data_IF_144656639723
#
_entry.id   IF_144656639723
#
_cell.length_a   1.000
_cell.length_b   1.000
_cell.length_c   1.000
_cell.angle_alpha   90.00
_cell.angle_beta   90.00
_cell.angle_gamma   90.00
#
_symmetry.space_group_name_H-M   'P 1'
#
loop_
_entity.id
_entity.type
_entity.pdbx_description
1 polymer ?
#
# COMPACT_ATOMS: atom_id res chain seq x y z
N UNK A 1 -27.12 3.82 18.51
CA UNK A 1 -25.27 4.16 18.72
C UNK A 1 -25.80 5.34 16.77
N UNK A 2 -25.04 6.47 17.04
CA UNK A 2 -25.24 6.57 15.61
C UNK A 2 -23.93 6.30 14.55
N UNK A 3 -24.12 5.98 13.83
CA UNK A 3 -23.14 4.99 12.79
C UNK A 3 -22.30 6.30 12.86
N UNK A 4 -20.84 6.11 13.18
CA UNK A 4 -20.20 6.77 12.95
C UNK A 4 -19.05 7.01 11.71
N UNK A 5 -19.65 7.81 10.92
CA UNK A 5 -19.31 8.42 9.24
C UNK A 5 -17.80 8.89 9.01
N UNK A 6 -17.49 8.20 7.68
CA UNK A 6 -16.41 8.56 7.09
C UNK A 6 -16.21 10.63 7.06
N UNK A 7 -15.18 11.25 7.25
CA UNK A 7 -15.26 12.59 7.10
C UNK A 7 -14.20 12.73 5.78
N UNK A 8 -14.55 13.36 5.02
CA UNK A 8 -13.54 13.41 3.84
C UNK A 8 -13.65 14.67 3.38
N UNK A 9 -13.03 15.83 2.78
CA UNK A 9 -12.64 16.93 2.49
C UNK A 9 -11.92 16.47 0.74
N UNK A 10 -12.46 17.21 0.20
CA UNK A 10 -11.71 17.67 -1.02
C UNK A 10 -10.95 18.54 -1.48
N UNK A 11 -9.63 19.00 -1.66
CA UNK A 11 -8.90 20.25 -1.39
C UNK A 11 -8.44 20.21 -3.03
N UNK A 12 -8.53 21.13 -3.95
CA UNK A 12 -8.24 20.80 -5.32
C UNK A 12 -6.65 21.50 -5.49
N UNK A 13 -5.83 21.25 -6.29
CA UNK A 13 -4.70 21.54 -6.52
C UNK A 13 -4.34 22.57 -7.20
N UNK A 14 -3.45 23.40 -6.64
CA UNK A 14 -3.25 24.88 -7.01
C UNK A 14 -3.20 24.98 -7.96
N UNK A 15 -2.12 24.61 -8.84
CA UNK A 15 -1.98 24.79 -10.22
C UNK A 15 -3.32 24.50 -11.35
N UNK A 16 -4.53 23.87 -11.01
CA UNK A 16 -6.16 23.74 -11.38
C UNK A 16 -6.58 24.43 -12.12
N UNK A 17 -6.13 26.19 -12.15
CA UNK A 17 -6.98 27.13 -13.09
C UNK A 17 -5.84 27.35 -14.46
N UNK A 18 -4.94 26.47 -14.30
CA UNK A 18 -4.02 26.64 -15.34
C UNK A 18 -4.40 25.54 -16.72
N UNK A 19 -4.98 24.86 -16.11
CA UNK A 19 -5.27 23.05 -16.96
C UNK A 19 -6.79 22.70 -17.21
N UNK A 20 -7.44 23.73 -16.08
CA UNK A 20 -8.94 23.07 -16.09
C UNK A 20 -9.50 24.48 -15.82
N UNK A 21 -10.53 24.43 -16.70
CA UNK A 21 -11.64 25.21 -16.27
C UNK A 21 -12.52 24.80 -15.30
N UNK A 22 -13.03 23.54 -15.20
CA UNK A 22 -13.03 22.88 -14.25
C UNK A 22 -13.22 21.26 -13.71
N UNK A 23 -12.79 21.54 -12.31
CA UNK A 23 -12.28 20.00 -11.85
C UNK A 23 -12.90 20.30 -9.68
N UNK A 24 -13.91 19.24 -10.35
CA UNK A 24 -15.00 19.12 -8.75
C UNK A 24 -15.09 17.53 -8.79
N UNK A 25 -15.07 17.88 -7.37
CA UNK A 25 -15.13 16.15 -6.79
C UNK A 25 -15.87 16.01 -5.45
N UNK A 26 -16.94 15.28 -5.29
CA UNK A 26 -18.10 15.43 -4.79
C UNK A 26 -18.23 13.88 -3.70
N UNK A 27 -18.71 13.61 -2.86
CA UNK A 27 -18.84 12.60 -2.09
C UNK A 27 -19.95 12.17 -1.89
N UNK A 28 -21.15 11.42 -2.50
CA UNK A 28 -22.55 11.04 -2.38
C UNK A 28 -23.10 11.19 -1.00
N UNK A 29 -24.00 11.96 -0.95
CA UNK A 29 -24.63 12.48 0.69
C UNK A 29 -25.83 11.28 0.92
N UNK A 30 -26.02 11.12 1.78
CA UNK A 30 -26.35 9.55 2.61
C UNK A 30 -28.21 9.22 1.83
N UNK A 31 -28.63 10.60 1.37
CA UNK A 31 -30.21 9.94 1.28
C UNK A 31 -30.65 9.31 0.03
N UNK A 32 -29.64 9.00 -0.82
CA UNK A 32 -29.89 7.77 -1.61
C UNK A 32 -28.62 6.67 -1.54
N UNK A 33 -27.91 6.75 -1.19
CA UNK A 33 -26.58 5.53 -0.96
C UNK A 33 -26.31 5.49 0.82
N UNK A 34 -27.13 5.44 1.08
CA UNK A 34 -27.10 5.81 3.19
C UNK A 34 -26.56 4.30 3.23
N UNK A 35 -26.28 3.25 2.88
CA UNK A 35 -26.49 1.60 2.94
C UNK A 35 -24.98 1.03 3.11
N UNK A 36 -24.03 2.40 1.78
CA UNK A 36 -22.38 1.78 1.68
C UNK A 36 -22.19 1.60 2.72
N UNK A 37 -21.66 1.06 3.68
CA UNK A 37 -20.64 0.82 4.93
C UNK A 37 -19.24 0.31 4.63
N UNK A 38 -19.40 0.31 3.83
CA UNK A 38 -18.07 -0.63 3.37
C UNK A 38 -16.99 -0.11 2.08
N UNK A 39 -17.99 0.83 1.56
CA UNK A 39 -17.26 1.21 0.31
C UNK A 39 -17.38 3.26 0.35
N UNK A 40 -16.92 4.16 -0.18
CA UNK A 40 -17.02 5.57 -0.17
C UNK A 40 -17.68 5.85 -1.36
N UNK A 41 -18.88 6.25 -2.06
CA UNK A 41 -19.35 6.32 -3.22
C UNK A 41 -18.79 7.70 -3.76
N UNK A 42 -18.35 8.34 -4.48
CA UNK A 42 -17.00 9.45 -5.04
C UNK A 42 -17.83 10.09 -6.77
N UNK A 43 -18.21 10.59 -6.85
CA UNK A 43 -18.81 11.22 -8.02
C UNK A 43 -18.10 13.15 -8.56
N UNK A 44 -17.47 13.04 -9.47
CA UNK A 44 -17.11 14.80 -10.03
C UNK A 44 -17.10 15.07 -11.39
N UNK A 45 -16.50 15.95 -11.56
CA UNK A 45 -16.87 16.68 -13.11
C UNK A 45 -14.96 17.40 -13.29
N UNK A 46 -14.97 17.21 -14.52
CA UNK A 46 -13.41 17.71 -15.24
C UNK A 46 -13.86 18.12 -16.50
N UNK A 47 -13.55 19.33 -16.86
CA UNK A 47 -13.49 20.03 -17.86
C UNK A 47 -11.84 20.58 -18.26
N UNK A 48 -10.92 19.69 -18.85
CA UNK A 48 -9.76 20.37 -19.57
C UNK A 48 -9.85 21.65 -20.16
N UNK A 49 -8.70 22.42 -20.18
CA UNK A 49 -8.39 23.39 -21.51
C UNK A 49 -8.36 22.94 -22.84
N UNK A 50 -7.47 21.96 -22.29
CA UNK A 50 -6.99 21.30 -23.76
C UNK A 50 -7.55 19.92 -23.88
N UNK A 51 -7.69 19.58 -24.40
CA UNK A 51 -7.93 17.97 -25.35
C UNK A 51 -9.36 17.57 -24.50
N UNK A 52 -9.47 15.88 -24.23
CA UNK A 52 -10.59 15.00 -23.76
C UNK A 52 -10.11 14.27 -22.71
N UNK A 53 -11.01 14.72 -21.41
CA UNK A 53 -11.18 13.78 -20.16
C UNK A 53 -11.22 12.07 -20.33
N UNK A 54 -10.29 11.20 -20.34
CA UNK A 54 -10.21 9.87 -20.34
C UNK A 54 -11.36 8.83 -19.43
N UNK A 55 -10.24 9.52 -17.75
CA UNK A 55 -10.01 9.04 -17.07
C UNK A 55 -10.15 9.22 -15.75
N UNK A 56 -10.05 9.36 -14.55
CA UNK A 56 -10.14 9.86 -13.41
C UNK A 56 -9.56 8.29 -12.45
N UNK A 57 -8.69 8.67 -11.79
CA UNK A 57 -7.59 7.90 -11.10
C UNK A 57 -7.39 8.19 -9.66
N UNK A 58 -8.15 7.37 -8.64
CA UNK A 58 -7.71 7.90 -7.28
C UNK A 58 -6.29 6.61 -6.67
N UNK A 59 -5.33 7.30 -6.38
CA UNK A 59 -4.48 6.60 -5.69
C UNK A 59 -4.24 7.01 -4.05
N UNK A 60 -3.79 5.66 -3.49
CA UNK A 60 -3.32 5.93 -2.48
C UNK A 60 -1.67 5.09 -1.87
N UNK A 61 -0.80 6.04 -1.48
CA UNK A 61 0.45 5.58 -1.39
C UNK A 61 0.90 5.74 -3.14
N UNK A 62 0.87 6.42 -4.10
CA UNK A 62 0.46 6.36 -5.57
C UNK A 62 0.33 4.57 -5.90
N UNK A 63 -0.28 3.63 -5.44
CA UNK A 63 -1.26 2.72 -6.08
C UNK A 63 -2.80 3.50 -6.64
N UNK A 64 -2.80 2.46 -7.30
CA UNK A 64 -4.16 3.09 -7.76
C UNK A 64 -5.10 2.30 -6.74
N UNK A 65 -6.06 2.93 -6.29
CA UNK A 65 -7.23 2.46 -5.72
C UNK A 65 -8.62 2.56 -5.83
N UNK A 66 -8.61 3.31 -6.71
CA UNK A 66 -9.85 3.65 -7.63
C UNK A 66 -9.58 4.25 -9.12
N UNK A 67 -10.74 4.00 -10.17
CA UNK A 67 -10.78 4.93 -11.34
C UNK A 67 -12.60 4.84 -11.94
N UNK A 68 -12.44 5.19 -13.12
CA UNK A 68 -13.39 5.61 -13.84
C UNK A 68 -13.75 6.35 -15.00
N UNK A 69 -14.06 6.06 -16.08
CA UNK A 69 -14.04 6.19 -16.98
C UNK A 69 -15.12 7.73 -16.92
N UNK A 70 -14.77 9.27 -17.95
CA UNK A 70 -16.06 10.09 -17.99
C UNK A 70 -17.10 9.56 -19.11
N UNK A 71 -18.12 8.98 -18.50
CA UNK A 71 -19.11 8.64 -19.26
C UNK A 71 -20.54 9.43 -19.00
N UNK A 72 -20.06 10.48 -17.87
CA UNK A 72 -22.13 11.12 -17.98
C UNK A 72 -21.69 12.64 -18.68
N UNK A 73 -22.83 12.91 -18.90
CA UNK A 73 -22.81 14.43 -19.24
C UNK A 73 -23.00 15.16 -18.13
N UNK A 74 -22.92 16.64 -18.08
CA UNK A 74 -23.01 17.31 -17.21
C UNK A 74 -23.01 19.01 -17.60
N UNK A 75 -24.52 19.14 -17.84
CA UNK A 75 -24.86 20.01 -18.97
C UNK A 75 -25.23 21.97 -17.85
N UNK A 76 -24.82 20.99 -16.69
CA UNK A 76 -25.15 22.12 -15.63
C UNK A 76 -24.10 22.66 -14.99
N UNK A 77 -22.63 22.10 -15.58
CA UNK A 77 -21.55 22.22 -15.14
C UNK A 77 -20.89 22.93 -16.32
N UNK A 78 -21.15 22.48 -17.88
CA UNK A 78 -20.96 23.19 -18.69
C UNK A 78 -21.05 24.40 -19.29
N UNK A 79 -22.76 25.31 -18.65
CA UNK A 79 -23.26 26.21 -18.49
C UNK A 79 -22.30 27.17 -17.94
N UNK A 80 -22.05 26.26 -16.88
CA UNK A 80 -21.31 28.00 -15.78
C UNK A 80 -20.10 27.93 -16.54
N UNK A 81 -19.67 27.33 -17.30
CA UNK A 81 -18.11 27.80 -17.98
C UNK A 81 -18.41 28.25 -19.49
N UNK A 82 -19.62 28.39 -19.44
CA UNK A 82 -20.24 28.86 -21.33
C UNK A 82 -20.05 27.79 -22.31
N UNK A 83 -19.64 26.57 -21.66
CA UNK A 83 -19.72 25.25 -22.57
C UNK A 83 -21.00 24.87 -22.97
N UNK A 84 -21.55 24.99 -24.45
CA UNK A 84 -22.56 23.82 -24.86
C UNK A 84 -21.83 23.08 -26.01
N UNK A 85 -21.61 21.64 -25.56
CA UNK A 85 -21.17 20.79 -26.32
C UNK A 85 -22.30 19.64 -26.04
N UNK A 86 -23.11 18.97 -26.88
CA UNK A 86 -24.04 17.94 -26.50
C UNK A 86 -23.01 17.04 -26.33
N UNK A 87 -22.75 15.48 -25.56
CA UNK A 87 -22.95 14.30 -25.78
C UNK A 87 -21.07 14.14 -25.16
N UNK A 88 -20.11 15.34 -25.05
CA UNK A 88 -19.21 15.80 -24.30
C UNK A 88 -19.15 15.47 -22.63
N UNK A 89 -18.72 13.63 -22.45
CA UNK A 89 -18.80 13.48 -21.45
C UNK A 89 -18.01 14.31 -20.37
N UNK A 90 -17.64 14.63 -19.54
CA UNK A 90 -16.96 15.25 -18.44
C UNK A 90 -17.40 14.64 -17.19
N UNK A 91 -18.31 14.03 -16.63
CA UNK A 91 -18.69 13.49 -15.02
C UNK A 91 -18.14 11.88 -14.87
N UNK A 92 -17.92 11.59 -14.32
CA UNK A 92 -17.24 10.23 -13.80
C UNK A 92 -18.23 9.83 -12.27
N UNK A 93 -17.76 8.75 -12.04
CA UNK A 93 -18.57 8.02 -10.68
C UNK A 93 -17.51 7.27 -10.27
N UNK A 94 -16.99 6.78 -9.22
CA UNK A 94 -16.19 5.66 -8.72
C UNK A 94 -16.51 5.50 -7.24
N UNK A 95 -16.54 4.11 -7.30
CA UNK A 95 -16.80 3.68 -5.88
C UNK A 95 -14.97 3.18 -4.73
N UNK A 96 -14.85 3.57 -4.01
CA UNK A 96 -13.44 3.30 -3.16
C UNK A 96 -13.79 2.23 -1.85
N UNK A 97 -13.05 1.09 -2.25
CA UNK A 97 -13.45 0.63 -0.75
C UNK A 97 -12.75 0.95 0.40
N UNK A 98 -13.59 1.06 1.51
CA UNK A 98 -12.75 1.68 2.59
C UNK A 98 -11.39 0.58 3.21
N UNK A 99 -11.48 -0.47 3.09
CA UNK A 99 -10.62 -1.30 3.46
C UNK A 99 -9.43 -1.12 2.75
N UNK A 100 -8.52 -1.02 3.39
CA UNK A 100 -6.84 -1.00 2.98
C UNK A 100 -6.89 0.38 2.67
N UNK A 101 -7.56 1.62 3.27
CA UNK A 101 -7.33 3.10 3.43
C UNK A 101 -6.67 3.00 4.43
N UNK A 102 -6.22 4.03 5.19
CA UNK A 102 -5.66 4.34 6.16
C UNK A 102 -6.23 5.32 6.57
N UNK A 103 -5.93 5.67 7.95
CA UNK A 103 -6.67 6.93 8.94
C UNK A 103 -5.82 7.20 9.85
N UNK A 104 -4.93 8.81 9.61
CA UNK A 104 -5.95 9.89 8.48
C UNK A 104 -5.32 9.66 6.90
N UNK A 105 -6.68 9.74 6.18
CA UNK A 105 -6.90 9.52 5.29
C UNK A 105 -6.02 10.53 4.38
N UNK A 106 -5.23 10.10 3.26
CA UNK A 106 -4.89 10.67 2.45
C UNK A 106 -4.84 9.92 1.03
N UNK A 107 -5.54 10.56 0.19
CA UNK A 107 -5.86 10.25 -1.48
C UNK A 107 -5.45 11.47 -2.50
N UNK A 108 -4.80 11.18 -3.40
CA UNK A 108 -4.60 11.60 -4.89
C UNK A 108 -5.93 11.60 -6.24
N UNK A 109 -6.04 12.41 -6.60
CA UNK A 109 -6.77 12.22 -7.29
C UNK A 109 -6.18 12.81 -8.56
N UNK A 110 -6.11 11.89 -9.77
CA UNK A 110 -5.54 12.66 -11.20
C UNK A 110 -6.55 12.05 -12.05
N UNK A 111 -5.93 12.75 -13.52
CA UNK A 111 -6.96 12.75 -14.36
C UNK A 111 -6.39 12.83 -15.79
N UNK A 112 -6.04 11.35 -16.47
CA UNK A 112 -5.79 11.22 -17.65
C UNK A 112 -6.61 11.91 -18.99
N UNK A 113 -6.14 12.69 -19.78
CA UNK A 113 -6.51 14.03 -20.43
C UNK A 113 -5.61 13.71 -22.10
N UNK A 114 -6.62 12.79 -23.16
CA UNK A 114 -6.00 13.07 -24.31
C UNK A 114 -5.73 14.61 -24.88
N UNK A 115 -4.94 15.13 -25.36
CA UNK A 115 -4.34 15.96 -25.67
C UNK A 115 -5.17 15.99 -27.72
N UNK A 116 -4.85 17.07 -28.52
CA UNK A 116 -5.17 17.12 -29.30
C UNK A 116 -4.26 16.41 -30.35
N UNK A 117 -2.72 16.57 -29.84
CA UNK A 117 -1.79 15.59 -30.28
C UNK A 117 -2.01 14.74 -30.20
N UNK A 118 -2.70 13.83 -29.80
CA UNK A 118 -2.74 12.45 -29.89
C UNK A 118 -2.08 11.56 -28.38
N UNK A 119 -1.23 12.90 -27.45
CA UNK A 119 -0.50 12.35 -26.45
C UNK A 119 -1.64 11.95 -25.37
N UNK A 120 -1.99 11.63 -24.56
CA UNK A 120 -2.08 11.70 -23.02
C UNK A 120 -0.90 12.33 -21.64
N UNK A 121 -2.07 13.15 -20.86
CA UNK A 121 -1.32 14.23 -20.18
C UNK A 121 -1.78 13.52 -19.02
N UNK A 122 -1.07 13.49 -17.54
CA UNK A 122 -1.94 12.81 -16.75
C UNK A 122 -1.38 14.20 -15.70
N UNK A 123 -2.74 14.42 -14.56
CA UNK A 123 -2.70 15.83 -13.85
C UNK A 123 -3.19 15.45 -12.37
N UNK A 124 -2.44 16.02 -11.83
CA UNK A 124 -3.26 16.24 -10.35
C UNK A 124 -4.06 17.06 -10.48
N UNK A 125 -5.41 16.46 -10.41
CA UNK A 125 -6.58 17.98 -9.52
C UNK A 125 -6.81 18.03 -8.49
N UNK A 126 -6.55 16.94 -7.27
CA UNK A 126 -6.50 17.70 -5.97
C UNK A 126 -6.53 16.03 -4.93
N UNK A 127 -6.39 16.82 -3.95
CA UNK A 127 -6.04 15.30 -2.81
C UNK A 127 -7.47 15.69 -2.19
N UNK A 128 -7.74 14.22 -1.46
CA UNK A 128 -8.85 14.04 -0.47
C UNK A 128 -8.59 13.37 0.93
N UNK A 129 -8.40 14.31 2.21
CA UNK A 129 -8.00 14.34 2.88
C UNK A 129 -9.44 13.56 4.17
N UNK A 130 -9.06 13.62 5.23
CA UNK A 130 -9.92 12.58 6.19
C UNK A 130 -9.66 11.64 7.19
N UNK A 131 -11.01 11.34 7.66
CA UNK A 131 -10.89 9.79 8.85
C UNK A 131 -11.55 8.87 7.97
N UNK A 132 -10.80 7.79 7.55
CA UNK A 132 -11.83 6.29 7.35
C UNK A 132 -11.76 5.82 8.64
N UNK A 133 -12.82 5.44 8.74
CA UNK A 133 -13.44 4.21 9.40
C UNK A 133 -14.04 2.85 8.94
N UNK A 134 -12.96 2.36 9.03
CA UNK A 134 -13.48 0.38 7.96
C UNK A 134 -14.48 -0.06 9.24
N UNK A 135 -15.53 -0.44 8.74
CA UNK A 135 -16.07 -1.53 9.63
C UNK A 135 -16.01 -2.53 10.09
N UNK A 136 -15.70 -3.04 11.65
CA UNK A 136 -15.30 -3.59 12.63
C UNK A 136 -16.34 -4.98 12.90
N UNK A 137 -17.04 -4.45 13.43
CA UNK A 137 -18.52 -5.35 13.55
C UNK A 137 -18.79 -6.67 13.10
N UNK A 138 -18.86 -7.53 13.45
CA UNK A 138 -18.97 -8.83 12.55
C UNK A 138 -17.37 -9.61 12.35
N UNK A 139 -16.43 -9.05 12.07
CA UNK A 139 -14.79 -9.77 11.82
C UNK A 139 -14.45 -9.58 13.03
N UNK A 140 -14.15 -11.79 13.05
CA UNK A 140 -13.92 -12.74 13.85
C UNK A 140 -12.52 -12.03 14.30
N UNK A 141 -12.28 -12.75 15.19
CA UNK A 141 -10.68 -12.86 15.48
C UNK A 141 -9.97 -13.80 14.93
N UNK A 142 -8.33 -13.57 15.16
CA UNK A 142 -7.81 -14.26 14.47
C UNK A 142 -6.85 -14.90 15.70
N UNK A 143 -6.38 -16.31 15.39
CA UNK A 143 -5.47 -16.75 16.68
C UNK A 143 -3.99 -16.05 16.87
N UNK A 144 -3.85 -16.04 15.22
CA UNK A 144 -2.71 -15.26 15.28
C UNK A 144 -2.32 -13.86 14.78
N UNK A 145 -1.87 -12.85 15.46
CA UNK A 145 -1.63 -11.61 15.40
C UNK A 145 -0.65 -11.26 13.87
N UNK A 146 -0.92 -10.52 12.66
CA UNK A 146 0.24 -10.48 11.75
C UNK A 146 0.82 -9.14 12.18
N UNK A 147 2.69 -9.77 12.18
CA UNK A 147 3.67 -8.29 11.92
C UNK A 147 3.83 -8.28 10.50
N UNK A 148 3.03 -7.31 10.13
CA UNK A 148 3.62 -7.10 8.94
C UNK A 148 5.12 -6.17 8.84
N UNK A 149 6.20 -6.23 7.84
CA UNK A 149 7.38 -5.57 7.62
C UNK A 149 7.15 -5.27 5.76
N UNK A 150 6.44 -4.08 5.92
CA UNK A 150 6.58 -3.14 4.74
C UNK A 150 8.13 -2.81 4.61
N UNK A 151 8.35 -2.89 3.30
CA UNK A 151 10.00 -2.60 3.30
C UNK A 151 10.58 -2.25 1.91
N UNK A 152 11.34 -1.67 1.41
CA UNK A 152 12.18 -1.17 0.32
C UNK A 152 12.82 -2.46 0.07
N UNK A 153 12.79 -2.82 -1.19
CA UNK A 153 13.77 -3.98 -1.83
C UNK A 153 15.78 -3.20 -1.04
N UNK A 154 16.60 -4.12 -0.67
CA UNK A 154 17.51 -3.73 -0.24
C UNK A 154 17.85 -3.00 1.35
N UNK A 155 16.51 -2.94 2.34
CA UNK A 155 16.53 -2.52 3.12
C UNK A 155 17.37 -3.60 4.27
N UNK A 156 17.17 -4.58 3.81
CA UNK A 156 17.82 -5.30 5.44
C UNK A 156 16.58 -5.84 5.85
N UNK A 157 15.53 -6.33 5.36
CA UNK A 157 14.23 -7.20 5.73
C UNK A 157 15.02 -8.36 5.72
N UNK A 158 15.50 -9.17 5.14
CA UNK A 158 16.03 -10.40 5.45
C UNK A 158 16.90 -10.75 7.30
N UNK A 159 17.61 -9.48 7.08
CA UNK A 159 18.03 -9.80 8.62
C UNK A 159 16.78 -9.40 10.24
N UNK A 160 15.85 -8.14 9.76
CA UNK A 160 14.95 -8.54 10.90
C UNK A 160 14.04 -9.76 10.98
N UNK A 161 13.34 -9.99 9.39
CA UNK A 161 12.75 -11.45 9.60
C UNK A 161 13.30 -12.64 10.36
N UNK A 162 14.78 -12.60 9.90
CA UNK A 162 15.28 -13.77 10.89
C UNK A 162 15.03 -12.80 12.30
N UNK A 163 15.34 -12.35 12.68
CA UNK A 163 15.51 -11.76 14.25
C UNK A 163 14.30 -12.04 14.77
N UNK A 164 12.92 -11.68 13.99
CA UNK A 164 11.68 -12.42 14.53
C UNK A 164 11.41 -13.16 14.68
N UNK A 165 11.67 -14.14 13.38
CA UNK A 165 11.75 -15.42 13.43
C UNK A 165 12.27 -16.28 15.00
N UNK A 166 13.41 -15.80 15.28
CA UNK A 166 14.05 -16.36 16.31
C UNK A 166 13.15 -16.14 17.74
N UNK A 167 12.41 -15.27 17.82
CA UNK A 167 12.07 -14.71 18.95
C UNK A 167 10.67 -16.00 18.80
N UNK A 168 10.29 -16.49 20.39
CA UNK A 168 9.68 -17.65 20.85
C UNK A 168 8.00 -17.52 20.65
N UNK A 169 7.83 -16.39 20.20
CA UNK A 169 6.29 -16.48 19.98
C UNK A 169 6.41 -15.77 18.77
N UNK A 170 7.00 -15.85 17.79
CA UNK A 170 6.88 -15.00 16.65
C UNK A 170 7.78 -16.16 15.46
N UNK A 171 6.66 -16.57 14.45
CA UNK A 171 7.17 -17.41 13.23
C UNK A 171 7.06 -16.37 11.99
N UNK A 172 8.14 -16.64 10.92
CA UNK A 172 8.07 -16.49 9.61
C UNK A 172 8.45 -17.49 8.69
N UNK A 173 7.28 -17.68 7.33
CA UNK A 173 7.38 -18.25 6.45
C UNK A 173 8.20 -18.51 5.53
N UNK A 174 8.95 -19.78 4.82
CA UNK A 174 9.59 -20.07 3.61
C UNK A 174 11.52 -19.74 3.73
N UNK A 175 11.61 -20.41 4.76
CA UNK A 175 13.10 -20.62 4.96
C UNK A 175 13.74 -19.21 4.72
N UNK A 176 15.47 -18.93 4.63
CA UNK A 176 15.54 -18.24 4.35
C UNK A 176 15.27 -17.34 2.70
N UNK A 177 15.46 -16.64 2.32
CA UNK A 177 15.02 -14.98 2.63
C UNK A 177 13.59 -14.77 3.32
N UNK A 178 12.81 -15.41 3.94
CA UNK A 178 11.28 -15.29 4.38
C UNK A 178 10.39 -14.68 3.33
N UNK A 179 10.39 -15.41 2.32
CA UNK A 179 9.83 -14.47 0.60
C UNK A 179 8.50 -15.72 0.84
N UNK A 180 7.99 -16.33 1.58
CA UNK A 180 6.81 -17.41 0.83
C UNK A 180 5.32 -16.53 1.48
N UNK A 181 4.70 -15.58 1.15
CA UNK A 181 4.03 -14.82 1.12
C UNK A 181 2.51 -15.24 0.71
N UNK A 182 2.21 -16.32 1.64
CA UNK A 182 1.21 -17.03 1.40
C UNK A 182 0.16 -16.20 2.28
N UNK A 183 0.10 -15.80 3.17
CA UNK A 183 -0.83 -14.20 4.01
C UNK A 183 -1.18 -13.30 3.07
N UNK A 184 -0.38 -12.78 2.14
CA UNK A 184 0.01 -11.80 0.98
C UNK A 184 -1.24 -12.01 0.16
N UNK A 185 -0.59 -13.46 -0.35
CA UNK A 185 -2.02 -13.49 -1.42
C UNK A 185 -3.40 -13.74 -0.99
N UNK A 186 -3.90 -14.68 0.70
CA UNK A 186 -4.94 -14.33 1.05
C UNK A 186 -5.67 -13.04 1.01
N UNK A 187 -4.48 -11.69 2.07
CA UNK A 187 -4.98 -10.50 1.96
C UNK A 187 -5.32 -9.95 0.68
N UNK A 188 -4.70 -10.18 -0.67
CA UNK A 188 -5.17 -9.62 -1.72
C UNK A 188 -6.21 -10.55 -2.15
N UNK A 189 -6.80 -11.23 -2.11
CA UNK A 189 -7.83 -11.94 -2.21
C UNK A 189 -9.09 -11.75 -1.59
N UNK A 190 -8.85 -10.99 -0.55
CA UNK A 190 -9.79 -10.59 0.62
C UNK A 190 -10.10 -8.87 0.05
N UNK A 191 -8.94 -8.19 -0.73
CA UNK A 191 -9.08 -6.59 -1.01
C UNK A 191 -9.94 -6.85 -2.38
N UNK A 192 -9.48 -8.21 -3.38
CA UNK A 192 -10.37 -8.08 -4.57
C UNK A 192 -11.71 -8.45 -4.49
N UNK A 193 -11.80 -9.66 -3.49
CA UNK A 193 -13.55 -9.82 -3.14
C UNK A 193 -14.07 -9.09 -2.53
N UNK A 194 -13.82 -8.30 -1.72
CA UNK A 194 -14.69 -7.36 -1.03
C UNK A 194 -14.81 -6.08 -1.44
N UNK A 195 -13.89 -5.79 -2.65
CA UNK A 195 -14.27 -4.16 -2.89
C UNK A 195 -15.51 -4.05 -4.08
N UNK A 196 -16.17 -2.56 -3.92
CA UNK A 196 -16.76 -2.63 -4.75
C UNK A 196 -16.15 -3.19 -6.64
N UNK A 197 -17.33 -3.23 -7.33
CA UNK A 197 -16.61 -3.24 -8.92
C UNK A 197 -15.93 -2.23 -9.25
N UNK A 198 -15.24 -2.35 -10.18
CA UNK A 198 -14.35 -1.35 -11.21
C UNK A 198 -14.55 -2.21 -12.72
N UNK A 199 -14.89 -2.04 -13.40
CA UNK A 199 -14.45 -2.17 -14.99
C UNK A 199 -13.18 -1.52 -15.30
N UNK A 200 -12.99 -0.59 -14.87
CA UNK A 200 -11.56 -0.02 -15.67
C UNK A 200 -10.42 -0.50 -14.70
N UNK A 201 -10.35 -1.09 -13.88
CA UNK A 201 -9.45 -1.75 -12.91
C UNK A 201 -9.37 -3.40 -13.21
N UNK A 202 -10.43 -4.06 -13.66
CA UNK A 202 -10.90 -5.17 -12.89
C UNK A 202 -11.54 -5.96 -14.25
N UNK A 203 -12.69 -6.71 -13.92
CA UNK A 203 -13.40 -7.64 -14.50
C UNK A 203 -14.71 -6.62 -15.17
N UNK A 204 -15.09 -7.41 -16.11
CA UNK A 204 -16.37 -6.68 -16.94
C UNK A 204 -17.41 -7.87 -16.77
N UNK A 205 -18.50 -7.88 -16.61
CA UNK A 205 -19.70 -8.44 -16.64
C UNK A 205 -19.48 -9.02 -18.09
N UNK A 206 -19.14 -8.81 -18.57
CA UNK A 206 -19.85 -9.37 -20.34
C UNK A 206 -18.02 -10.73 -21.06
N UNK A 207 -17.58 -10.22 -19.65
CA UNK A 207 -15.37 -10.80 -19.85
C UNK A 207 -15.61 -11.72 -19.11
N UNK A 208 -15.97 -11.19 -17.92
CA UNK A 208 -15.05 -12.72 -16.40
C UNK A 208 -14.93 -13.72 -17.20
N UNK A 209 -15.85 -14.49 -17.61
CA UNK A 209 -15.61 -16.07 -18.03
C UNK A 209 -15.33 -16.36 -19.10
N UNK A 210 -15.09 -15.12 -19.92
CA UNK A 210 -14.27 -15.44 -21.54
C UNK A 210 -12.86 -14.53 -21.36
N UNK A 211 -12.96 -13.53 -21.60
CA UNK A 211 -11.58 -13.31 -22.21
C UNK A 211 -10.20 -12.98 -20.54
N UNK A 212 -11.22 -13.10 -19.03
CA UNK A 212 -11.05 -13.69 -18.13
C UNK A 212 -10.62 -14.20 -16.97
N UNK A 213 -10.97 -15.88 -18.17
CA UNK A 213 -11.20 -16.69 -17.54
C UNK A 213 -10.19 -17.26 -16.31
N UNK A 214 -9.18 -17.41 -16.55
CA UNK A 214 -7.76 -17.66 -15.50
C UNK A 214 -7.59 -16.87 -14.58
N UNK A 215 -8.65 -15.50 -14.32
CA UNK A 215 -8.33 -13.95 -13.53
C UNK A 215 -9.05 -14.43 -12.49
N UNK A 216 -9.23 -13.97 -11.42
CA UNK A 216 -10.20 -13.77 -10.38
C UNK A 216 -10.17 -11.60 -9.91
N UNK A 217 -10.91 -11.09 -10.47
CA UNK A 217 -11.18 -9.70 -10.34
C UNK A 217 -12.12 -9.29 -9.42
N UNK A 218 -12.48 -7.94 -9.37
CA UNK A 218 -13.66 -7.60 -8.37
C UNK A 218 -15.28 -8.29 -9.22
N UNK A 219 -15.58 -8.59 -8.11
CA UNK A 219 -16.85 -8.73 -8.74
C UNK A 219 -17.68 -7.84 -9.44
N UNK A 220 -18.17 -8.24 -10.92
CA UNK A 220 -18.37 -7.25 -11.25
C UNK A 220 -19.67 -6.92 -11.55
N UNK A 221 -20.86 -7.52 -10.24
CA UNK A 221 -22.19 -7.57 -9.93
C UNK A 221 -22.55 -6.47 -8.74
N UNK A 222 -21.70 -5.83 -7.96
CA UNK A 222 -21.03 -5.64 -6.69
C UNK A 222 -20.78 -3.56 -7.27
N UNK A 223 -22.10 -3.42 -8.51
CA UNK A 223 -22.36 -2.33 -9.26
C UNK A 223 -23.82 -1.41 -9.04
N UNK A 224 -23.75 -0.20 -9.04
CA UNK A 224 -24.82 0.63 -9.00
C UNK A 224 -25.75 -0.06 -9.60
N UNK A 225 -25.34 0.07 -11.51
CA UNK A 225 -26.16 -0.68 -12.13
C UNK A 225 -27.44 -1.43 -11.63
N UNK A 226 -26.56 -2.92 -11.57
CA UNK A 226 -27.07 -3.91 -11.06
C UNK A 226 -27.67 -3.72 -9.26
N UNK A 227 -27.74 -3.42 -8.73
CA UNK A 227 -28.54 -2.71 -7.84
C UNK A 227 -29.62 -1.84 -7.51
N UNK A 228 -29.64 -0.92 -8.49
CA UNK A 228 -30.40 -0.30 -8.81
C UNK A 228 -31.41 -1.24 -9.79
N UNK A 229 -31.41 -2.60 -10.29
CA UNK A 229 -31.99 -3.38 -11.10
C UNK A 229 -32.95 -4.34 -9.75
N UNK A 230 -32.31 -4.63 -8.95
CA UNK A 230 -32.94 -5.01 -7.76
C UNK A 230 -33.82 -3.93 -6.31
N UNK A 231 -34.20 -3.20 -6.93
CA UNK A 231 -34.37 -1.49 -6.21
C UNK A 231 -33.74 -1.72 -5.25
N UNK A 232 -32.86 -1.73 -4.92
CA UNK A 232 -31.68 -1.51 -3.87
C UNK A 232 -32.24 -1.96 -2.70
N UNK A 233 -32.71 -3.44 -2.73
CA UNK A 233 -33.05 -4.58 -1.63
C UNK A 233 -32.16 -5.05 -0.53
N UNK A 234 -32.18 -5.93 0.27
CA UNK A 234 -31.96 -6.50 0.83
C UNK A 234 -30.60 -7.42 0.04
N UNK A 235 -30.31 -7.59 -0.79
CA UNK A 235 -28.94 -8.27 -1.56
C UNK A 235 -28.13 -7.31 -1.53
N UNK A 236 -27.90 -5.47 -1.95
CA UNK A 236 -27.38 -4.58 -2.22
C UNK A 236 -26.53 -4.91 -0.54
N UNK A 237 -27.58 -4.56 0.38
CA UNK A 237 -27.21 -4.27 1.82
C UNK A 237 -26.32 -5.67 1.81
N UNK A 238 -26.55 -6.46 1.63
CA UNK A 238 -25.30 -8.14 1.47
C UNK A 238 -24.60 -7.87 1.16
N UNK A 239 -24.64 -7.89 -0.09
CA UNK A 239 -22.96 -7.31 -1.06
C UNK A 239 -22.44 -6.65 -0.55
N UNK A 240 -22.58 -5.09 0.13
CA UNK A 240 -22.07 -4.16 0.82
C UNK A 240 -21.43 -4.53 2.02
N UNK A 241 -22.40 -5.20 2.84
CA UNK A 241 -21.61 -5.84 4.20
C UNK A 241 -21.29 -7.19 4.58
N UNK A 242 -22.09 -7.94 4.58
CA UNK A 242 -22.23 -9.29 5.11
C UNK A 242 -21.41 -10.05 3.99
N UNK A 243 -21.32 -10.18 2.60
CA UNK A 243 -20.17 -11.28 2.10
C UNK A 243 -19.16 -10.27 2.16
N UNK A 244 -18.46 -8.76 2.64
CA UNK A 244 -16.93 -8.38 2.76
C UNK A 244 -16.70 -9.32 4.06
N UNK A 245 -17.69 -9.27 5.28
CA UNK A 245 -17.31 -9.60 6.47
C UNK A 245 -16.97 -10.91 5.94
N UNK A 246 -17.72 -11.95 5.64
CA UNK A 246 -17.91 -13.38 5.82
C UNK A 246 -16.80 -13.78 4.79
N UNK A 247 -15.98 -12.82 3.62
CA UNK A 247 -14.96 -13.16 3.40
C UNK A 247 -13.51 -13.08 3.73
N UNK A 248 -13.30 -11.70 4.63
CA UNK A 248 -12.49 -11.50 5.66
C UNK A 248 -12.55 -12.69 6.53
N UNK A 249 -13.50 -13.27 7.55
CA UNK A 249 -13.39 -14.43 8.61
C UNK A 249 -12.75 -15.57 7.47
N UNK A 250 -13.58 -15.92 6.29
CA UNK A 250 -13.06 -17.07 5.84
C UNK A 250 -11.56 -17.25 5.40
N UNK A 251 -11.07 -15.87 4.69
CA UNK A 251 -9.28 -15.91 4.79
C UNK A 251 -9.15 -15.80 5.57
N UNK A 252 -9.21 -15.38 6.68
CA UNK A 252 -8.47 -15.04 8.12
C UNK A 252 -8.34 -16.72 8.71
N UNK A 253 -9.38 -17.22 8.61
CA UNK A 253 -9.31 -18.86 9.19
C UNK A 253 -8.43 -19.41 8.17
N UNK A 254 -8.47 -19.27 7.13
CA UNK A 254 -7.20 -20.18 6.08
C UNK A 254 -5.47 -20.07 6.25
N UNK A 255 -5.25 -18.59 6.91
CA UNK A 255 -4.18 -17.85 7.48
C UNK A 255 -4.20 -18.50 8.42
N UNK A 256 -4.84 -18.36 9.61
CA UNK A 256 -4.79 -19.40 10.61
C UNK A 256 -4.14 -20.85 10.35
N UNK A 257 -4.79 -21.33 9.77
CA UNK A 257 -4.64 -23.05 9.43
C UNK A 257 -3.25 -23.58 8.70
N UNK A 258 -3.19 -22.00 7.69
CA UNK A 258 -1.92 -22.31 6.97
C UNK A 258 -0.26 -22.01 8.24
N UNK A 259 -1.21 -20.93 9.25
CA UNK A 259 0.27 -20.84 10.11
C UNK A 259 -0.03 -22.47 11.05
N UNK A 260 -1.07 -23.02 11.24
CA UNK A 260 -0.71 -24.09 12.68
C UNK A 260 -0.03 -25.29 11.71
N UNK A 261 0.02 -25.49 10.20
CA UNK A 261 0.82 -26.17 9.31
C UNK A 261 2.25 -26.11 9.54
N UNK A 262 2.39 -24.47 9.79
CA UNK A 262 4.06 -23.83 9.74
C UNK A 262 4.70 -24.64 11.05
N UNK A 263 3.93 -24.31 12.01
CA UNK A 263 3.94 -25.22 13.67
C UNK A 263 4.25 -26.78 14.10
N UNK A 264 3.74 -27.52 13.08
CA UNK A 264 3.78 -28.62 13.36
C UNK A 264 5.10 -29.39 13.18
N UNK A 265 5.79 -29.06 12.83
CA UNK A 265 7.23 -29.21 12.70
C UNK A 265 7.68 -28.78 13.23
N UNK A 266 7.68 -27.47 13.60
CA UNK A 266 8.58 -26.29 14.23
C UNK A 266 8.96 -26.94 15.73
N UNK A 267 8.03 -27.37 16.47
CA UNK A 267 7.47 -28.12 17.89
C UNK A 267 7.20 -27.20 18.68
N UNK A 268 7.50 -25.26 18.39
CA UNK A 268 6.98 -24.27 18.85
C UNK A 268 5.94 -23.82 19.33
N UNK A 269 5.24 -23.39 20.46
CA UNK A 269 4.19 -23.47 21.52
C UNK A 269 4.18 -21.93 21.46
N UNK A 270 3.14 -21.57 21.96
CA UNK A 270 3.00 -19.69 22.27
C UNK A 270 3.01 -18.71 21.57
N UNK A 271 3.07 -19.20 20.17
CA UNK A 271 3.12 -18.36 18.81
C UNK A 271 1.75 -17.16 18.97
N UNK A 272 2.28 -15.72 19.09
CA UNK A 272 1.21 -14.79 19.19
C UNK A 272 1.25 -14.33 17.59
N UNK A 273 2.52 -13.84 17.33
CA UNK A 273 2.55 -13.42 15.71
C UNK A 273 2.96 -14.24 14.65
N UNK A 274 2.49 -14.40 13.77
CA UNK A 274 3.09 -14.76 12.72
C UNK A 274 4.03 -13.33 11.56
N UNK A 275 5.01 -13.07 11.27
CA UNK A 275 5.36 -11.98 10.55
C UNK A 275 5.73 -12.12 9.22
N UNK A 276 5.29 -11.54 8.11
CA UNK A 276 5.35 -11.71 6.35
C UNK A 276 6.38 -10.32 6.58
N UNK A 277 6.89 -10.36 5.54
CA UNK A 277 7.15 -9.61 4.41
C UNK A 277 6.67 -8.86 3.43
N UNK A 278 5.91 -7.94 3.14
CA UNK A 278 4.87 -6.91 2.57
C UNK A 278 5.98 -5.98 1.37
N UNK A 279 5.40 -5.29 0.49
CA UNK A 279 5.75 -4.16 -0.13
C UNK A 279 4.93 -2.79 0.64
N UNK A 280 5.44 -1.89 0.51
CA UNK A 280 4.30 -0.47 0.54
C UNK A 280 3.43 -0.12 0.18
N UNK A 281 1.95 -0.59 0.35
CA UNK A 281 0.73 -0.52 -0.45
C UNK A 281 -0.40 -0.63 0.53
N UNK A 282 -1.36 0.14 0.27
CA UNK A 282 -2.84 -0.01 0.73
C UNK A 282 -2.91 -1.34 1.50
N UNK A 283 -2.44 -2.95 1.03
CA UNK A 283 -2.71 -4.13 1.92
C UNK A 283 -1.84 -3.99 3.19
N UNK A 284 -0.84 -2.85 3.34
CA UNK A 284 -0.61 -3.00 4.94
C UNK A 284 -1.56 -2.44 5.80
N UNK A 285 -2.56 -1.28 4.99
CA UNK A 285 -3.45 -0.28 5.89
C UNK A 285 -5.20 -1.62 5.99
N UNK A 286 -4.65 -2.71 5.02
CA UNK A 286 -6.26 -3.31 4.84
C UNK A 286 -5.85 -4.47 5.99
N UNK A 287 -4.68 -5.10 6.08
CA UNK A 287 -4.46 -5.90 7.67
C UNK A 287 -4.53 -5.44 8.95
N UNK A 288 -3.96 -3.94 9.34
CA UNK A 288 -4.57 -3.10 10.46
C UNK A 288 -5.95 -2.59 9.89
N UNK A 289 -6.65 -2.90 9.09
CA UNK A 289 -8.14 -2.88 9.26
C UNK A 289 -8.68 -4.19 10.34
N UNK A 290 -8.13 -4.80 9.40
CA UNK A 290 -9.18 -6.35 9.91
C UNK A 290 -8.54 -7.13 11.06
N UNK A 291 -7.34 -7.11 11.44
CA UNK A 291 -6.63 -7.60 12.59
C UNK A 291 -6.46 -6.63 13.80
N UNK A 292 -6.99 -6.45 14.94
CA UNK A 292 -7.01 -5.35 15.73
C UNK A 292 -5.83 -5.60 16.49
N UNK A 293 -5.05 -6.56 16.51
CA UNK A 293 -3.83 -6.89 16.99
C UNK A 293 -2.91 -7.13 16.44
N UNK A 294 -2.98 -6.49 14.69
CA UNK A 294 -1.84 -6.23 13.70
C UNK A 294 -0.70 -5.40 14.14
N UNK A 295 0.75 -5.92 13.82
CA UNK A 295 1.42 -4.41 14.07
C UNK A 295 2.03 -4.91 12.80
N UNK A 296 2.48 -3.20 12.47
CA UNK A 296 3.42 -3.01 11.32
C UNK A 296 4.99 -2.37 11.45
N UNK A 297 5.76 -3.40 10.98
CA UNK A 297 7.06 -2.64 11.72
C UNK A 297 8.04 -2.14 10.20
N UNK A 298 8.09 -0.98 10.13
CA UNK A 298 8.42 -0.36 8.57
C UNK A 298 10.45 -0.46 9.11
N UNK A 299 11.23 -1.19 7.82
CA UNK A 299 12.10 -1.14 7.78
C UNK A 299 12.90 0.19 6.77
N UNK A 300 13.51 1.46 7.74
CA UNK A 300 13.73 2.01 7.08
C UNK A 300 15.53 2.33 6.98
N UNK A 301 15.91 2.51 5.69
CA UNK A 301 17.70 2.69 5.21
C UNK A 301 17.90 4.00 4.59
N UNK A 302 19.32 4.34 4.48
CA UNK A 302 19.80 5.38 3.76
C UNK A 302 18.78 5.10 2.47
N UNK A 303 18.65 5.81 1.29
CA UNK A 303 17.74 5.39 0.24
C UNK A 303 18.89 5.58 -0.81
N UNK A 304 20.23 6.15 -0.49
CA UNK A 304 21.12 6.33 -1.27
C UNK A 304 21.66 5.15 -1.34
N UNK A 305 22.19 4.28 0.59
CA UNK A 305 22.72 3.12 0.15
C UNK A 305 21.62 2.18 -0.45
N UNK A 306 20.36 2.10 -0.38
CA UNK A 306 19.30 1.24 -0.88
C UNK A 306 19.67 1.36 -2.25
N UNK A 307 19.61 2.36 -2.92
CA UNK A 307 20.25 2.40 -4.28
C UNK A 307 21.36 1.72 -4.51
N UNK A 308 22.43 1.96 -4.16
CA UNK A 308 23.89 1.57 -4.29
C UNK A 308 23.90 0.09 -3.89
N UNK A 309 23.23 -0.52 -3.30
CA UNK A 309 23.11 -1.95 -2.62
C UNK A 309 22.50 -2.51 -4.04
N UNK A 310 21.32 -1.71 -4.76
CA UNK A 310 20.21 -2.79 -5.70
C UNK A 310 21.34 -2.61 -7.12
N UNK A 311 21.70 -1.49 -7.38
CA UNK A 311 22.61 -1.59 -8.36
C UNK A 311 23.72 -2.37 -8.07
N UNK A 312 24.68 -2.76 -7.00
CA UNK A 312 25.47 -3.63 -7.29
C UNK A 312 25.16 -5.10 -7.03
N UNK A 313 23.88 -5.15 -6.34
CA UNK A 313 23.30 -7.06 -6.71
C UNK A 313 22.89 -7.10 -7.92
N UNK A 314 22.42 -6.37 -9.08
CA UNK A 314 22.24 -6.71 -10.37
C UNK A 314 23.43 -6.62 -11.03
N UNK A 315 24.39 -6.16 -10.69
CA UNK A 315 25.79 -6.35 -11.26
C UNK A 315 26.13 -7.35 -11.25
N UNK A 316 26.09 -7.90 -10.09
CA UNK A 316 26.67 -8.96 -9.34
C UNK A 316 26.19 -10.24 -9.93
N UNK A 317 25.10 -10.05 -10.58
CA UNK A 317 23.49 -11.02 -11.19
C UNK A 317 23.88 -10.95 -12.57
N UNK A 318 23.75 -9.72 -13.04
CA UNK A 318 23.51 -10.19 -14.43
C UNK A 318 22.57 -10.10 -14.93
N UNK A 319 21.72 -9.52 -14.48
CA UNK A 319 19.80 -8.82 -14.70
C UNK A 319 19.34 -8.05 -13.96
N UNK A 320 18.78 -7.02 -14.17
CA UNK A 320 17.86 -6.30 -13.67
C UNK A 320 16.59 -6.63 -12.55
N UNK A 321 16.55 -5.72 -11.37
CA UNK A 321 15.65 -5.97 -10.67
C UNK A 321 15.65 -4.06 -9.72
N UNK A 322 14.72 -4.81 -9.06
CA UNK A 322 14.49 -3.39 -7.95
C UNK A 322 14.43 -1.56 -8.79
N UNK A 323 13.54 -2.10 -9.99
CA UNK A 323 12.82 -1.34 -10.65
C UNK A 323 13.62 -0.37 -11.44
N UNK A 324 15.18 -1.53 -12.01
CA UNK A 324 16.00 -1.12 -13.31
C UNK A 324 15.94 -1.44 -14.38
N UNK A 325 14.25 -2.28 -14.20
CA UNK A 325 14.08 -3.13 -15.60
C UNK A 325 13.59 -1.71 -16.74
N UNK A 326 15.01 -1.65 -18.19
CA UNK A 326 14.42 -1.37 -18.92
C UNK A 326 14.68 0.82 -18.44
N UNK A 327 15.39 0.57 -17.55
CA UNK A 327 15.30 2.31 -16.62
C UNK A 327 17.03 2.90 -16.63
N UNK A 328 17.01 4.13 -16.96
CA UNK A 328 18.32 4.45 -16.36
C UNK A 328 18.71 4.57 -14.73
N UNK A 329 19.83 4.92 -14.41
CA UNK A 329 19.95 4.96 -12.71
C UNK A 329 19.51 6.14 -12.26
N UNK A 330 19.37 7.13 -13.20
CA UNK A 330 18.33 8.94 -12.96
C UNK A 330 16.97 8.22 -13.07
N UNK A 331 16.27 7.31 -14.02
CA UNK A 331 15.06 7.33 -13.42
C UNK A 331 14.67 6.62 -12.34
N UNK A 332 15.24 5.41 -12.05
CA UNK A 332 15.25 4.64 -10.82
C UNK A 332 15.53 5.60 -9.51
N UNK A 333 16.46 6.35 -9.37
CA UNK A 333 16.54 7.61 -8.49
C UNK A 333 14.99 8.19 -8.28
N UNK A 334 14.59 9.01 -9.31
CA UNK A 334 13.86 9.71 -9.09
C UNK A 334 12.43 8.98 -8.58
N UNK A 335 12.37 7.40 -9.55
CA UNK A 335 11.07 6.50 -8.97
C UNK A 335 11.45 6.32 -7.41
N UNK A 336 12.07 6.21 -6.40
CA UNK A 336 12.57 6.20 -5.25
C UNK A 336 11.61 7.51 -4.59
N UNK A 337 12.05 8.33 -4.74
CA UNK A 337 11.05 9.94 -4.37
C UNK A 337 9.72 9.64 -4.15
N UNK A 338 9.00 8.71 -4.59
CA UNK A 338 7.54 8.18 -4.22
C UNK A 338 7.40 7.40 -2.69
N UNK A 339 8.13 6.64 -2.85
CA UNK A 339 8.13 5.67 -1.66
C UNK A 339 9.21 6.95 -0.63
N UNK A 340 10.01 7.29 -0.81
CA UNK A 340 10.88 8.12 0.01
C UNK A 340 9.17 9.12 0.89
N UNK A 341 8.50 10.05 0.34
CA UNK A 341 7.55 10.46 0.35
C UNK A 341 6.09 10.02 1.39
N UNK A 342 6.03 8.31 1.05
CA UNK A 342 5.27 7.38 1.38
C UNK A 342 5.68 7.41 3.13
N UNK A 343 6.90 7.14 2.88
CA UNK A 343 7.29 6.85 4.49
C UNK A 343 7.61 7.99 5.25
N UNK A 344 7.81 9.06 4.82
CA UNK A 344 7.39 10.03 5.46
C UNK A 344 6.09 10.22 6.50
N UNK A 345 5.11 10.35 5.18
CA UNK A 345 3.86 10.11 5.98
C UNK A 345 3.68 9.16 6.74
N UNK A 346 3.97 7.62 6.47
CA UNK A 346 3.60 6.98 7.40
C UNK A 346 4.40 7.36 9.00
N UNK A 347 5.46 7.99 8.76
CA UNK A 347 5.87 8.15 9.85
C UNK A 347 5.36 9.88 10.77
N UNK A 348 5.16 10.54 9.80
CA UNK A 348 3.72 11.83 10.26
C UNK A 348 2.72 11.41 10.97
N UNK A 349 2.10 10.30 10.71
CA UNK A 349 0.75 9.77 10.78
C UNK A 349 0.75 8.17 11.63
N UNK A 350 1.96 7.91 12.19
CA UNK A 350 2.68 6.82 13.23
C UNK A 350 1.59 6.72 14.24
N UNK A 351 0.80 5.37 14.03
CA UNK A 351 -0.37 5.10 15.61
C UNK A 351 0.51 3.94 15.82
N UNK A 352 -0.02 3.57 17.62
CA UNK A 352 0.23 3.06 18.04
C UNK A 352 1.07 1.38 17.57
N UNK A 353 0.80 0.89 16.37
CA UNK A 353 0.33 0.20 15.91
C UNK A 353 1.62 -0.26 14.89
N UNK A 354 2.30 1.03 14.26
CA UNK A 354 3.07 1.31 13.79
C UNK A 354 4.74 1.28 14.31
N UNK A 355 5.97 0.79 13.78
CA UNK A 355 7.34 1.46 14.30
C UNK A 355 8.02 1.39 13.27
N UNK A 356 9.26 1.98 13.69
CA UNK A 356 10.33 2.30 12.37
C UNK A 356 11.65 1.92 12.96
N UNK A 357 12.12 1.01 12.33
CA UNK A 357 13.62 -0.01 12.57
C UNK A 357 14.74 1.30 11.60
N UNK A 358 15.44 1.91 12.25
CA UNK A 358 16.56 1.92 11.13
C UNK A 358 17.37 0.92 10.83
N UNK A 359 18.16 0.47 9.74
CA UNK A 359 18.53 -0.85 9.19
C UNK A 359 20.33 -0.29 10.18
N UNK A 360 20.54 0.82 10.07
CA UNK A 360 21.93 1.24 10.41
C UNK A 360 22.04 1.67 12.45
N UNK A 361 21.10 1.60 13.13
CA UNK A 361 20.60 1.26 14.39
C UNK A 361 20.83 -0.36 14.29
N UNK A 362 19.86 -0.86 13.22
CA UNK A 362 19.99 -2.73 13.68
C UNK A 362 21.31 -3.19 13.67
N UNK A 363 22.07 -2.58 12.77
CA UNK A 363 23.66 -3.14 12.46
C UNK A 363 24.77 -2.62 13.03
N UNK A 364 24.25 -1.48 14.08
CA UNK A 364 25.27 -0.77 15.12
C UNK A 364 25.30 -1.13 16.21
N UNK A 365 23.98 -1.91 17.16
CA UNK A 365 23.68 -1.94 18.52
C UNK A 365 22.01 -2.86 17.78
N UNK A 366 22.27 -3.74 17.56
CA UNK A 366 21.51 -4.82 16.93
C UNK A 366 20.70 -5.12 18.39
N UNK A 367 21.23 -4.99 20.11
CA UNK A 367 20.67 -5.65 21.08
C UNK A 367 19.68 -4.60 22.08
N UNK A 368 20.38 -3.14 21.39
CA UNK A 368 19.26 -2.03 22.14
C UNK A 368 18.07 -1.97 20.79
N UNK A 369 18.55 -2.05 19.72
CA UNK A 369 17.16 -2.40 18.31
C UNK A 369 16.44 -2.88 18.77
N UNK A 370 16.60 -4.21 19.03
CA UNK A 370 15.90 -5.33 19.45
C UNK A 370 14.83 -5.53 20.36
N UNK A 371 15.81 -4.55 21.82
CA UNK A 371 15.24 -4.34 22.70
C UNK A 371 13.87 -3.82 22.57
N UNK A 372 13.95 -2.50 21.94
CA UNK A 372 12.99 -1.56 21.44
C UNK A 372 11.76 -2.36 20.46
N UNK A 373 12.21 -3.57 19.62
CA UNK A 373 11.25 -3.99 18.85
C UNK A 373 10.05 -4.70 19.80
N UNK A 374 10.72 -5.68 20.35
CA UNK A 374 10.00 -6.36 21.17
C UNK A 374 9.15 -5.96 22.18
N UNK A 375 10.01 -4.64 22.97
CA UNK A 375 8.77 -3.80 23.60
C UNK A 375 7.48 -3.47 23.26
N UNK A 376 7.93 -2.56 21.85
CA UNK A 376 7.00 -2.45 20.91
C UNK A 376 5.89 -3.40 20.47
N UNK A 377 6.28 -4.87 20.54
CA UNK A 377 5.26 -5.54 19.51
C UNK A 377 4.72 -6.14 21.21
N UNK A 378 4.70 -6.27 22.42
CA UNK A 378 4.75 -6.33 24.08
C UNK A 378 5.32 -7.77 23.84
N UNK A 379 6.38 -8.37 23.20
CA UNK A 379 6.94 -9.49 23.45
C UNK A 379 8.07 -9.51 24.91
N UNK A 380 8.67 -10.60 25.13
CA UNK A 380 9.63 -11.24 26.05
C UNK A 380 10.99 -10.08 25.56
N UNK A 381 11.68 -9.59 26.19
CA UNK A 381 12.73 -8.80 25.97
C UNK A 381 13.86 -8.86 27.15
N UNK A 382 13.97 -10.53 27.73
CA UNK A 382 14.54 -10.77 28.58
C UNK A 382 16.12 -11.19 27.85
N UNK A 383 16.92 -11.02 28.59
CA UNK A 383 18.21 -10.69 28.00
C UNK A 383 18.68 -11.85 27.19
N UNK A 384 18.25 -13.14 27.75
CA UNK A 384 18.61 -14.47 27.30
C UNK A 384 17.70 -14.59 25.96
N UNK A 385 16.57 -13.99 25.53
CA UNK A 385 16.10 -14.09 24.57
C UNK A 385 16.12 -13.11 23.83
N UNK A 386 16.85 -12.21 24.01
CA UNK A 386 17.55 -11.48 22.97
C UNK A 386 19.06 -11.95 22.34
N UNK A 387 19.54 -12.08 23.66
CA UNK A 387 20.88 -13.16 23.15
C UNK A 387 20.52 -14.08 22.17
N UNK A 388 20.09 -14.94 22.07
CA UNK A 388 19.58 -15.71 21.36
C UNK A 388 18.88 -15.28 19.43
N UNK A 389 18.00 -14.22 19.88
CA UNK A 389 17.55 -13.88 19.03
C UNK A 389 18.75 -13.11 17.93
N UNK A 390 19.95 -12.58 19.00
CA UNK A 390 21.59 -11.77 17.94
C UNK A 390 21.73 -13.02 17.51
N UNK A 391 22.15 -14.88 18.58
CA UNK A 391 22.91 -15.69 18.24
C UNK A 391 22.48 -16.34 16.94
N UNK A 392 21.23 -15.96 16.37
CA UNK A 392 20.52 -16.31 15.33
C UNK A 392 21.32 -16.10 13.63
N UNK A 393 21.72 -15.05 14.14
CA UNK A 393 22.16 -14.49 12.73
C UNK A 393 24.03 -14.50 12.61
N UNK A 394 24.37 -15.53 13.62
CA UNK A 394 25.97 -15.62 12.70
C UNK A 394 26.25 -17.62 11.82
N UNK A 395 24.68 -17.75 11.72
CA UNK A 395 24.66 -19.09 10.87
C UNK A 395 25.07 -18.47 9.51
N UNK A 396 26.31 -18.93 9.17
CA UNK A 396 26.52 -18.17 7.40
C UNK A 396 25.90 -19.66 6.59
N UNK A 397 24.99 -19.12 5.74
CA UNK A 397 24.44 -20.28 5.01
C UNK A 397 24.64 -19.57 3.46
N UNK A 398 24.39 -20.65 2.83
CA UNK A 398 25.19 -20.53 1.26
C UNK A 398 23.95 -19.36 0.63
N UNK A 399 22.36 -19.42 1.18
CA UNK A 399 21.25 -18.76 0.86
C UNK A 399 21.70 -17.18 1.37
N UNK A 400 22.48 -16.86 2.40
CA UNK A 400 23.17 -15.54 2.74
C UNK A 400 23.97 -15.14 1.97
N UNK A 401 25.28 -15.79 1.86
CA UNK A 401 26.53 -15.50 0.58
C UNK A 401 25.79 -14.87 -0.79
N UNK A 402 24.24 -15.74 -1.04
CA UNK A 402 23.55 -15.49 -2.26
C UNK A 402 23.54 -13.71 -2.24
N UNK A 403 22.39 -13.42 -1.36
CA UNK A 403 21.73 -12.30 -0.90
C UNK A 403 22.72 -10.93 -0.98
N UNK A 404 23.68 -11.05 -0.07
CA UNK A 404 24.62 -10.03 0.05
C UNK A 404 25.44 -9.79 -0.84
N UNK A 405 25.36 -8.47 -0.66
CA UNK A 405 26.05 -7.45 -1.72
C UNK A 405 27.75 -6.71 -0.85
N UNK A 406 27.94 -7.36 0.58
CA UNK A 406 29.08 -6.89 1.06
C UNK A 406 29.26 -8.44 1.98
N UNK A 407 30.89 -8.05 2.36
CA UNK A 407 31.32 -9.15 3.25
C UNK A 407 31.07 -9.13 4.67
N UNK A 408 30.84 -7.92 5.33
CA UNK A 408 30.13 -7.82 6.73
C UNK A 408 28.46 -7.07 6.21
N UNK A 409 28.23 -6.88 7.18
CA UNK A 409 26.86 -6.05 7.61
C UNK A 409 27.18 -4.74 7.76
N UNK A 410 28.18 -4.30 8.39
CA UNK A 410 28.83 -3.01 8.84
C UNK A 410 29.23 -2.32 7.69
N UNK A 411 30.02 -2.63 6.60
CA UNK A 411 30.78 -2.44 5.56
C UNK A 411 29.63 -1.80 4.62
N UNK A 412 27.96 -2.15 4.38
CA UNK A 412 27.18 -2.04 3.81
C UNK A 412 26.23 -0.38 4.00
N UNK A 413 26.63 0.20 4.99
CA UNK A 413 26.68 1.75 6.21
C UNK A 413 27.81 2.57 5.04
N UNK A 414 26.73 4.05 4.72
CA UNK A 414 27.27 4.74 3.83
C UNK A 414 28.29 4.83 2.40
N UNK A 415 27.76 3.62 2.14
CA UNK A 415 28.83 3.14 0.60
C UNK A 415 28.24 4.06 -0.43
N UNK A 416 27.58 4.61 -0.11
CA UNK A 416 26.54 6.01 -0.87
C UNK A 416 27.80 7.06 -0.76
N UNK A 417 28.70 7.22 -0.43
CA UNK A 417 29.57 8.31 -0.15
C UNK A 417 30.39 8.59 -1.37
N UNK A 418 31.11 6.85 -1.65
CA UNK A 418 32.21 6.87 -2.37
C UNK A 418 31.57 6.45 -4.04
N UNK A 419 29.87 5.57 -3.40
CA UNK A 419 29.84 4.49 -4.89
C UNK A 419 28.82 6.14 -6.01
N UNK A 420 27.88 6.93 -4.89
CA UNK A 420 27.43 7.82 -5.77
C UNK A 420 28.61 9.14 -6.84
N UNK A 421 28.19 9.04 -7.89
CA UNK A 421 28.49 10.54 -8.13
C UNK A 421 27.91 11.73 -7.58
N UNK A 422 28.72 13.00 -7.75
CA UNK A 422 28.17 13.93 -7.27
C UNK A 422 26.86 14.57 -7.95
N UNK A 423 26.44 14.75 -8.93
CA UNK A 423 25.16 14.93 -9.90
C UNK A 423 23.85 14.13 -9.08
N UNK A 424 24.38 12.52 -8.75
CA UNK A 424 23.44 11.79 -7.95
C UNK A 424 23.79 12.11 -6.46
N UNK A 425 24.16 13.10 -5.70
CA UNK A 425 24.82 13.19 -4.71
C UNK A 425 24.07 14.41 -4.48
N UNK A 426 23.83 15.32 -5.61
CA UNK A 426 23.31 16.92 -5.38
C UNK A 426 21.82 16.62 -5.84
N UNK A 427 21.23 15.45 -6.51
CA UNK A 427 19.75 15.12 -6.72
C UNK A 427 19.66 14.89 -5.32
N UNK A 428 19.96 13.39 -4.71
CA UNK A 428 19.76 12.72 -3.80
C UNK A 428 19.37 13.76 -2.28
N UNK A 429 19.87 14.87 -2.35
CA UNK A 429 20.05 15.83 -1.07
C UNK A 429 18.65 17.16 -1.38
N UNK A 430 18.80 17.38 -2.58
CA UNK A 430 17.35 18.07 -2.97
C UNK A 430 15.67 17.12 -2.91
N UNK A 431 15.89 15.69 -3.63
CA UNK A 431 14.81 14.97 -4.05
C UNK A 431 14.19 14.49 -2.45
N UNK A 432 15.04 14.12 -1.84
CA UNK A 432 14.86 13.07 -0.42
C UNK A 432 14.87 13.79 0.62
N UNK A 433 15.07 15.49 0.73
CA UNK A 433 15.27 16.04 1.87
C UNK A 433 14.56 15.89 3.26
N UNK A 434 13.43 15.66 3.36
CA UNK A 434 12.23 15.90 4.07
C UNK A 434 12.51 14.13 4.12
N UNK A 435 12.59 12.79 4.19
CA UNK A 435 13.28 11.67 3.87
C UNK A 435 14.46 11.83 5.03
N UNK A 436 15.39 12.47 4.56
CA UNK A 436 16.49 12.24 5.34
C UNK A 436 16.36 13.24 7.05
N UNK A 437 15.95 14.02 6.58
CA UNK A 437 15.90 15.59 8.39
C UNK A 437 14.32 14.17 9.22
N UNK A 438 13.36 13.36 8.24
CA UNK A 438 12.90 12.59 8.83
C UNK A 438 13.22 11.79 9.64
N UNK A 439 14.13 10.78 9.19
CA UNK A 439 14.78 9.29 9.62
C UNK A 439 16.21 10.02 10.20
N UNK A 440 16.31 11.38 10.76
CA UNK A 440 18.13 11.32 10.71
C UNK A 440 19.13 11.28 9.85
N UNK A 441 19.35 10.95 8.69
CA UNK A 441 20.11 10.79 7.88
C UNK A 441 20.56 12.38 7.15
N UNK A 442 22.13 12.28 6.90
CA UNK A 442 22.42 13.79 6.64
C UNK A 442 22.06 13.84 5.28
N UNK A 443 21.94 14.94 4.66
CA UNK A 443 21.63 15.36 3.57
C UNK A 443 22.39 15.99 2.58
N UNK A 444 23.43 15.89 3.03
CA UNK A 444 25.13 16.21 2.14
C UNK A 444 25.28 14.99 0.92
#
# INVERSE_FOLDING_TARGET
>A
MGAMTNTLQFVPDMALPDRFLVAEVTFVDKDVEARYETSIPMQGCVIPRDGVPLRAIVTSKGMVVGAANFQYERPNVEARVGMSSPGFKTGFHVRLSTLGLSSPLFLEVLVDTRLDNGKTRRDLVGTISGTNRPFAAGIAGSKYSPIVVPALGRSGTTLIMGLLNAHPQVVAPGGYPFEYRQASYFWHAIRILSSPASFDLSMHPDSFEGKHFYHIGYNPYIDRQYHKAFQLNEVASWQDRELPISIINCFKSLIDQFVDKLLIDSGRNGIRYFAEKTIVSPMNDLVLNIYPGARQVFLVRDIRDSFVSARAFNRKRGYESFGFEGKSDEEVLASRKHIADVLVQAHRYAQDRTHFVRYEDLVSDMKGTLLKLVEFLKLDGSPETIAKMVASQDRKTEEKAIHATTRDTASSVERWRSELSENEKAYCAQAYREFFETFGYAVQ
#
